data_IF_288252535332
#
_entry.id   IF_288252535332
#
_cell.length_a   1.000
_cell.length_b   1.000
_cell.length_c   1.000
_cell.angle_alpha   90.00
_cell.angle_beta   90.00
_cell.angle_gamma   90.00
#
_symmetry.space_group_name_H-M   'P 1'
#
loop_
_entity.id
_entity.type
_entity.pdbx_description
1 polymer ?
#
# COMPACT_ATOMS: atom_id res chain seq x y z
N UNK A 1 -12.14 25.66 -3.65
CA UNK A 1 -12.46 26.52 -2.52
C UNK A 1 -11.68 26.03 -1.42
N UNK A 2 -10.20 26.60 -1.24
CA UNK A 2 -8.97 26.39 -0.12
C UNK A 2 -9.79 26.50 1.19
N UNK A 3 -9.88 26.16 2.25
CA UNK A 3 -10.50 26.21 3.72
C UNK A 3 -9.07 26.33 4.38
N UNK A 4 -8.48 27.76 4.93
CA UNK A 4 -7.26 28.13 5.32
C UNK A 4 -7.33 27.72 6.67
N UNK A 5 -8.27 27.06 7.24
CA UNK A 5 -8.10 26.27 9.06
C UNK A 5 -8.08 24.82 8.13
N UNK A 6 -7.32 24.25 8.20
CA UNK A 6 -6.51 22.96 8.03
C UNK A 6 -7.89 21.68 9.31
N UNK A 7 -8.82 21.45 8.70
CA UNK A 7 -9.33 20.51 9.43
C UNK A 7 -9.18 19.31 8.66
N UNK A 8 -8.32 18.52 9.48
CA UNK A 8 -8.27 17.15 9.17
C UNK A 8 -9.71 16.49 8.58
N UNK A 9 -9.33 16.19 8.04
CA UNK A 9 -10.61 15.85 6.90
C UNK A 9 -10.44 13.94 7.43
N UNK A 10 -11.41 13.49 8.34
CA UNK A 10 -10.78 11.80 8.89
C UNK A 10 -12.01 11.12 8.05
N UNK A 11 -11.59 10.25 7.22
CA UNK A 11 -12.68 9.44 6.09
C UNK A 11 -11.97 8.04 7.28
N UNK A 12 -13.68 7.66 7.15
CA UNK A 12 -14.08 5.97 7.75
C UNK A 12 -14.36 5.05 6.60
N UNK A 13 -13.21 3.93 7.03
CA UNK A 13 -14.20 2.44 5.90
C UNK A 13 -14.61 1.70 6.71
N UNK A 14 -16.05 1.05 5.79
CA UNK A 14 -16.43 -0.07 6.58
C UNK A 14 -15.86 -0.83 6.07
N UNK A 15 -16.11 -1.98 7.06
CA UNK A 15 -15.54 -3.25 6.98
C UNK A 15 -16.76 -3.89 6.18
N UNK A 16 -16.58 -4.67 4.77
CA UNK A 16 -17.64 -5.32 4.02
C UNK A 16 -18.00 -6.59 5.53
N UNK A 17 -17.48 -7.16 6.16
CA UNK A 17 -18.22 -8.36 6.71
C UNK A 17 -19.30 -8.06 7.92
N UNK A 18 -18.46 -7.10 8.40
CA UNK A 18 -19.01 -6.38 10.07
C UNK A 18 -20.00 -5.54 9.86
N UNK A 19 -20.22 -4.57 8.72
CA UNK A 19 -20.88 -3.60 8.50
C UNK A 19 -20.19 -2.08 9.23
N UNK A 20 -19.32 -2.63 10.35
CA UNK A 20 -18.67 -1.17 11.32
C UNK A 20 -17.98 -0.24 10.75
N UNK A 21 -17.93 0.86 11.13
CA UNK A 21 -16.32 1.65 10.48
C UNK A 21 -15.24 1.01 11.96
N UNK A 22 -14.66 0.25 11.15
CA UNK A 22 -13.67 -0.14 12.20
C UNK A 22 -12.20 0.38 11.25
N UNK A 23 -11.76 1.51 10.40
CA UNK A 23 -10.79 1.86 10.40
C UNK A 23 -10.65 3.24 9.99
N UNK A 24 -10.03 4.44 10.43
CA UNK A 24 -10.26 5.84 9.77
C UNK A 24 -9.06 6.00 9.81
N UNK A 25 -8.66 6.82 8.94
CA UNK A 25 -7.48 8.15 8.53
C UNK A 25 -7.62 9.51 8.02
N UNK A 26 -6.72 10.27 7.76
CA UNK A 26 -6.85 11.72 7.78
C UNK A 26 -6.33 11.92 6.35
N UNK A 27 -7.09 12.25 5.69
CA UNK A 27 -6.96 12.63 4.56
C UNK A 27 -6.32 13.62 4.31
N UNK A 28 -4.93 13.31 3.26
CA UNK A 28 -3.64 14.37 3.23
C UNK A 28 -4.08 15.52 2.48
N UNK A 29 -3.41 16.84 3.46
CA UNK A 29 -4.00 17.96 2.90
C UNK A 29 -3.32 17.90 1.71
N UNK A 30 -3.12 19.09 1.42
CA UNK A 30 -2.95 19.68 -0.21
C UNK A 30 -1.37 20.30 0.09
N UNK A 31 -1.36 20.72 0.72
CA UNK A 31 -0.03 21.38 1.06
C UNK A 31 1.15 20.02 1.49
N UNK A 32 0.82 19.19 2.26
CA UNK A 32 1.26 17.57 2.58
C UNK A 32 1.69 16.52 0.93
N UNK A 33 0.35 16.52 0.14
CA UNK A 33 0.57 15.98 -1.04
C UNK A 33 1.66 16.88 -1.88
N UNK A 34 1.85 18.45 -1.78
CA UNK A 34 2.44 19.20 -2.61
C UNK A 34 4.04 18.60 -2.31
N UNK A 35 4.24 18.61 -0.86
CA UNK A 35 5.45 18.22 -0.66
C UNK A 35 6.38 17.37 -0.81
N UNK A 36 4.51 15.95 -0.60
CA UNK A 36 5.49 15.02 -1.23
C UNK A 36 5.53 14.82 -2.40
N UNK A 37 5.21 15.60 -3.17
CA UNK A 37 5.42 15.21 -4.78
C UNK A 37 6.49 15.37 -4.86
N UNK A 38 7.05 17.08 -4.40
CA UNK A 38 8.31 17.81 -4.63
C UNK A 38 9.49 16.59 -4.26
N UNK A 39 9.41 15.96 -3.05
CA UNK A 39 10.31 15.32 -2.87
C UNK A 39 10.63 14.24 -3.32
N UNK A 40 9.47 13.11 -4.05
CA UNK A 40 9.63 12.12 -4.70
C UNK A 40 10.00 12.57 -6.19
N UNK A 41 9.96 14.39 -6.50
CA UNK A 41 10.50 14.86 -8.28
C UNK A 41 12.14 15.00 -7.58
N UNK A 42 12.26 15.82 -6.88
CA UNK A 42 13.78 15.50 -6.35
C UNK A 42 14.69 14.58 -6.61
N UNK A 43 14.06 13.09 -5.83
CA UNK A 43 14.56 12.16 -5.90
C UNK A 43 15.12 11.05 -7.32
N UNK A 44 13.99 11.58 -8.15
CA UNK A 44 13.75 10.82 -9.50
C UNK A 44 14.72 10.66 -9.90
N UNK A 45 15.93 11.71 -10.26
CA UNK A 45 16.84 11.52 -10.86
C UNK A 45 17.98 10.75 -10.22
N UNK A 46 18.01 10.46 -9.18
CA UNK A 46 18.88 10.08 -8.09
C UNK A 46 18.51 8.54 -8.46
N UNK A 47 17.31 7.97 -8.39
CA UNK A 47 16.96 6.89 -8.65
C UNK A 47 16.99 6.20 -10.12
N UNK A 48 16.93 7.42 -11.09
CA UNK A 48 17.00 7.36 -12.84
C UNK A 48 18.76 6.76 -13.00
N UNK A 49 19.33 7.71 -12.73
CA UNK A 49 20.99 7.08 -12.68
C UNK A 49 21.27 5.95 -12.05
N UNK A 50 21.15 5.04 -11.41
CA UNK A 50 20.78 3.26 -11.25
C UNK A 50 20.95 2.83 -12.54
N UNK A 51 21.73 1.71 -12.20
CA UNK A 51 21.79 0.71 -13.36
C UNK A 51 20.39 0.06 -13.00
N UNK A 52 19.71 -0.27 -14.22
CA UNK A 52 18.91 -1.40 -14.13
C UNK A 52 18.97 -2.64 -13.35
N UNK A 53 20.22 -2.91 -12.94
CA UNK A 53 20.22 -4.21 -11.90
C UNK A 53 19.76 -3.87 -10.72
N UNK A 54 20.72 -2.81 -10.25
CA UNK A 54 20.20 -2.01 -8.76
C UNK A 54 18.92 -1.34 -8.42
N UNK A 55 17.76 -1.19 -9.94
CA UNK A 55 16.63 -0.91 -9.55
C UNK A 55 15.92 -2.50 -9.32
N UNK A 56 16.16 -3.88 -9.96
CA UNK A 56 15.22 -4.49 -10.22
C UNK A 56 16.12 -5.57 -8.64
N UNK A 57 17.01 -4.87 -8.59
CA UNK A 57 17.55 -5.59 -6.72
C UNK A 57 16.42 -4.89 -5.98
N UNK A 58 16.25 -3.72 -6.09
CA UNK A 58 15.65 -2.96 -4.94
C UNK A 58 13.88 -3.31 -4.74
N UNK A 59 13.53 -3.62 -6.44
CA UNK A 59 11.96 -3.99 -6.61
C UNK A 59 12.06 -5.27 -6.42
N UNK A 60 13.31 -6.57 -6.54
CA UNK A 60 13.31 -7.66 -5.74
C UNK A 60 12.87 -8.00 -4.36
N UNK A 61 14.12 -7.12 -3.34
CA UNK A 61 13.72 -6.72 -1.99
C UNK A 61 12.47 -6.52 -1.26
N UNK A 62 12.04 -5.77 -1.92
CA UNK A 62 10.47 -5.28 -1.69
C UNK A 62 9.40 -5.82 -1.73
N UNK A 63 9.32 -6.87 -3.21
CA UNK A 63 8.72 -8.01 -3.51
C UNK A 63 8.49 -9.02 -2.46
N UNK A 64 9.46 -9.40 -2.36
CA UNK A 64 10.35 -10.58 -1.37
C UNK A 64 9.53 -10.03 0.02
N UNK A 65 9.69 -9.10 0.67
CA UNK A 65 8.90 -8.60 1.64
C UNK A 65 7.25 -8.62 2.28
N UNK A 66 6.83 -7.71 0.91
CA UNK A 66 5.54 -7.79 0.63
C UNK A 66 4.94 -9.63 0.09
N UNK A 67 5.49 -10.57 -0.73
CA UNK A 67 5.53 -12.12 -0.33
C UNK A 67 5.39 -12.29 0.84
N UNK A 68 6.14 -11.89 2.32
CA UNK A 68 5.77 -13.02 2.95
C UNK A 68 5.30 -12.21 4.28
N UNK A 69 4.20 -11.06 4.10
CA UNK A 69 3.87 -10.13 5.05
C UNK A 69 2.35 -10.90 5.11
N UNK A 70 2.16 -11.24 6.59
CA UNK A 70 0.90 -11.43 7.15
C UNK A 70 0.30 -10.50 7.34
N UNK A 71 0.72 -9.31 8.01
CA UNK A 71 -0.14 -8.12 8.29
C UNK A 71 -0.74 -7.67 7.17
N UNK A 72 0.04 -7.81 5.78
CA UNK A 72 -0.09 -7.13 5.03
C UNK A 72 -1.41 -7.72 4.05
N UNK A 73 -1.61 -9.11 4.26
CA UNK A 73 -3.06 -10.32 4.02
C UNK A 73 -3.72 -9.66 5.10
N UNK A 74 -3.75 -9.94 6.59
CA UNK A 74 -4.70 -9.51 7.45
C UNK A 74 -5.67 -8.05 7.26
N UNK A 75 -4.47 -7.36 6.55
CA UNK A 75 -4.98 -5.98 6.32
C UNK A 75 -6.39 -5.98 5.02
N UNK A 76 -5.67 -6.64 4.06
CA UNK A 76 -6.73 -7.07 2.58
C UNK A 76 -7.72 -7.81 3.02
N UNK A 77 -7.39 -9.34 4.14
CA UNK A 77 -8.76 -9.55 4.23
C UNK A 77 -10.03 -8.50 5.20
N UNK A 78 -9.46 -7.78 6.09
CA UNK A 78 -10.33 -6.75 6.64
C UNK A 78 -10.93 -6.07 5.86
N UNK A 79 -9.99 -5.22 4.37
CA UNK A 79 -10.63 -4.38 3.60
C UNK A 79 -11.59 -5.16 2.53
N UNK A 80 -11.50 -6.23 2.02
CA UNK A 80 -12.00 -6.79 0.80
C UNK A 80 -13.02 -8.33 1.44
N UNK A 81 -13.17 -8.30 3.13
CA UNK A 81 -13.66 -9.52 3.15
C UNK A 81 -13.18 -10.68 2.75
N UNK A 82 -12.32 -11.06 2.05
CA UNK A 82 -12.31 -12.56 1.08
C UNK A 82 -10.83 -12.79 1.13
N UNK A 83 -10.84 -14.39 2.51
CA UNK A 83 -9.18 -14.29 2.66
C UNK A 83 -8.78 -15.51 1.25
N UNK A 84 -9.52 -16.13 0.74
CA UNK A 84 -8.81 -17.04 -0.83
C UNK A 84 -8.53 -16.03 -1.62
N UNK A 85 -9.12 -14.94 -1.75
CA UNK A 85 -8.86 -13.80 -3.14
C UNK A 85 -7.34 -13.43 -2.14
N UNK A 86 -7.50 -12.59 -1.34
CA UNK A 86 -6.37 -11.90 -0.28
C UNK A 86 -5.49 -12.48 -0.88
N UNK A 87 -5.17 -14.12 -0.05
CA UNK A 87 -3.92 -14.74 -0.17
C UNK A 87 -3.11 -14.75 -1.93
N UNK A 88 -3.99 -14.62 -2.52
CA UNK A 88 -3.61 -14.83 -4.15
C UNK A 88 -2.83 -13.36 -4.84
N UNK A 89 -3.70 -12.28 -4.12
CA UNK A 89 -3.50 -11.16 -4.06
C UNK A 89 -2.10 -10.45 -3.73
N UNK A 90 -1.39 -11.47 -2.53
CA UNK A 90 -0.43 -10.57 -1.70
C UNK A 90 0.87 -11.91 -2.45
N UNK A 91 0.40 -12.75 -2.07
CA UNK A 91 1.36 -13.95 -2.02
C UNK A 91 1.91 -14.72 -3.89
N UNK A 92 3.07 -15.04 -3.38
CA UNK A 92 3.58 -15.34 -5.15
C UNK A 92 2.89 -16.60 -5.39
N UNK A 93 1.95 -16.47 -6.54
CA UNK A 93 1.94 -18.11 -7.00
C UNK A 93 2.42 -19.03 -7.42
N UNK A 94 4.10 -19.14 -7.29
CA UNK A 94 5.25 -20.02 -6.74
C UNK A 94 4.56 -21.41 -5.29
N UNK A 95 4.28 -20.52 -4.05
CA UNK A 95 4.23 -20.75 -3.14
C UNK A 95 2.75 -21.52 -2.69
N UNK A 96 1.66 -21.21 -3.42
CA UNK A 96 0.84 -21.83 -3.43
C UNK A 96 0.87 -22.73 -4.15
N UNK A 97 1.51 -23.16 -5.58
CA UNK A 97 1.54 -24.76 -6.13
C UNK A 97 2.22 -25.64 -5.51
N UNK A 98 3.44 -25.23 -4.56
CA UNK A 98 4.26 -26.20 -3.44
C UNK A 98 3.51 -26.38 -2.49
N UNK A 99 2.01 -25.96 -1.90
CA UNK A 99 0.98 -26.11 -1.29
C UNK A 99 0.13 -27.15 -1.18
N UNK A 100 0.10 -27.55 -3.04
CA UNK A 100 -1.04 -28.37 -3.33
C UNK A 100 -2.58 -27.64 -3.05
N UNK A 101 -2.75 -26.15 -3.09
CA UNK A 101 -3.78 -25.55 -2.84
C UNK A 101 -4.16 -24.50 -3.93
#
# INVERSE_FOLDING_TARGET
>A
MNNPNGDKRIIEARNPRTGEMDYSFTATSKVEIETIANEIRSNQSAWAALHIDQRAEALKEWANIVANSQDLLDALVIDTGRYFIATSEVGDYQIQLKLGI
#
